data_IF_889431637960
#
_entry.id   IF_889431637960
#
_cell.length_a   1.000
_cell.length_b   1.000
_cell.length_c   1.000
_cell.angle_alpha   90.00
_cell.angle_beta   90.00
_cell.angle_gamma   90.00
#
_symmetry.space_group_name_H-M   'P 1'
#
loop_
_entity.id
_entity.type
_entity.pdbx_description
1 polymer ?
#
# COMPACT_ATOMS: atom_id res chain seq x y z
N UNK A 1 39.32 -27.30 9.22
CA UNK A 1 38.84 -26.04 8.29
C UNK A 1 37.49 -26.05 7.87
N UNK A 2 37.45 -27.18 6.57
CA UNK A 2 36.10 -27.85 6.27
C UNK A 2 34.97 -27.92 6.83
N UNK A 3 34.96 -28.19 8.11
CA UNK A 3 33.94 -28.58 9.40
C UNK A 3 33.89 -27.37 9.26
N UNK A 4 34.55 -26.39 9.48
CA UNK A 4 33.90 -25.01 9.98
C UNK A 4 33.38 -24.10 8.78
N UNK A 5 33.88 -24.50 7.66
CA UNK A 5 33.52 -24.12 6.34
C UNK A 5 31.80 -24.80 6.10
N UNK A 6 31.31 -25.75 6.51
CA UNK A 6 30.38 -26.49 6.78
C UNK A 6 29.52 -25.85 7.16
N UNK A 7 29.65 -25.35 8.46
CA UNK A 7 28.67 -25.40 9.25
C UNK A 7 28.34 -23.66 9.23
N UNK A 8 29.11 -22.72 8.62
CA UNK A 8 29.07 -21.26 7.78
C UNK A 8 27.96 -21.48 6.52
N UNK A 9 27.82 -22.10 5.76
CA UNK A 9 26.90 -22.54 5.42
C UNK A 9 26.11 -23.03 5.53
N UNK A 10 25.32 -24.00 6.39
CA UNK A 10 24.13 -24.65 6.51
C UNK A 10 23.51 -23.32 7.81
N UNK A 11 24.42 -22.23 8.53
CA UNK A 11 23.58 -21.18 9.37
C UNK A 11 23.66 -20.56 8.23
N UNK A 12 24.34 -19.88 7.14
CA UNK A 12 24.01 -19.51 5.97
C UNK A 12 22.00 -19.79 5.26
N UNK A 13 22.21 -20.94 4.74
CA UNK A 13 21.25 -21.68 4.08
C UNK A 13 20.12 -21.50 5.23
N UNK A 14 20.18 -21.37 6.16
CA UNK A 14 18.60 -21.61 7.70
C UNK A 14 18.50 -20.08 7.52
N UNK A 15 19.24 -18.98 7.56
CA UNK A 15 18.71 -17.97 7.40
C UNK A 15 17.83 -17.30 6.13
N UNK A 16 17.92 -18.17 5.01
CA UNK A 16 17.74 -17.68 3.74
C UNK A 16 15.87 -18.18 3.77
N UNK A 17 15.93 -19.49 4.90
CA UNK A 17 14.43 -19.55 4.85
C UNK A 17 13.19 -19.49 5.88
N UNK A 18 13.56 -18.12 6.54
CA UNK A 18 13.13 -17.14 7.06
C UNK A 18 12.97 -15.83 7.03
N UNK A 19 13.32 -15.61 5.84
CA UNK A 19 12.71 -14.49 5.04
C UNK A 19 11.24 -14.58 4.90
N UNK A 20 10.28 -13.66 5.95
CA UNK A 20 9.15 -13.56 5.72
C UNK A 20 9.17 -12.25 4.52
N UNK A 21 8.25 -12.26 3.57
CA UNK A 21 7.82 -11.06 3.27
C UNK A 21 7.46 -10.15 4.26
N UNK A 22 7.39 -9.12 4.79
CA UNK A 22 7.03 -8.18 5.69
C UNK A 22 5.89 -7.39 5.52
N UNK A 23 4.89 -7.41 6.19
CA UNK A 23 3.32 -7.48 5.89
C UNK A 23 3.02 -5.65 5.69
N UNK A 24 3.87 -4.63 5.81
CA UNK A 24 3.93 -3.27 5.35
C UNK A 24 2.84 -3.10 4.05
N UNK A 25 2.75 -4.31 2.83
CA UNK A 25 2.37 -4.15 1.66
C UNK A 25 0.96 -5.13 1.95
N UNK A 26 0.35 -5.69 2.78
CA UNK A 26 -0.56 -6.73 2.88
C UNK A 26 -2.10 -6.03 2.77
N UNK A 27 -2.04 -4.77 3.00
CA UNK A 27 -3.43 -4.15 3.05
C UNK A 27 -3.42 -3.06 1.51
N UNK A 28 -4.43 -3.63 1.00
CA UNK A 28 -4.53 -3.14 -0.36
C UNK A 28 -5.90 -2.29 -0.52
N UNK A 29 -5.72 -0.90 -1.37
CA UNK A 29 -6.91 0.02 -1.70
C UNK A 29 -6.53 0.44 -2.85
N UNK A 30 -7.73 0.51 -3.64
CA UNK A 30 -7.50 0.77 -4.78
C UNK A 30 -8.89 0.71 -5.43
N UNK A 31 -8.74 1.56 -7.14
CA UNK A 31 -10.33 1.75 -7.82
C UNK A 31 -11.21 2.54 -7.35
N UNK A 32 -12.53 1.35 -7.25
CA UNK A 32 -13.69 2.06 -6.93
C UNK A 32 -14.42 1.25 -5.35
N UNK A 33 -13.79 1.87 -4.52
CA UNK A 33 -14.03 1.18 -3.28
C UNK A 33 -13.40 0.32 -2.97
N UNK A 34 -12.68 -0.47 -3.90
CA UNK A 34 -12.05 -2.00 -3.51
C UNK A 34 -11.51 -1.82 -2.52
N UNK A 35 -10.91 -3.27 -1.45
CA UNK A 35 -10.28 -3.21 -0.42
C UNK A 35 -10.01 -4.59 -0.23
N UNK A 36 -8.79 -5.32 -0.58
CA UNK A 36 -7.91 -6.60 -0.17
C UNK A 36 -6.94 -6.62 0.98
N UNK A 37 -7.17 -7.54 1.77
CA UNK A 37 -6.53 -8.01 2.99
C UNK A 37 -5.46 -9.26 2.68
N UNK A 38 -4.43 -9.30 2.88
CA UNK A 38 -3.59 -10.40 2.53
C UNK A 38 -3.03 -10.94 3.70
N UNK A 39 -3.20 -10.96 5.03
CA UNK A 39 -2.67 -11.16 6.13
C UNK A 39 -2.83 -12.71 6.76
N UNK A 40 -4.05 -12.86 6.44
CA UNK A 40 -4.14 -14.64 6.24
C UNK A 40 -3.02 -15.12 5.27
N UNK A 41 -2.74 -15.02 4.44
CA UNK A 41 -1.76 -15.32 3.31
C UNK A 41 -2.55 -15.91 2.37
N UNK A 42 -3.98 -15.41 2.23
CA UNK A 42 -4.46 -15.43 0.71
C UNK A 42 -5.49 -13.88 0.77
N UNK A 43 -6.10 -13.36 -0.18
CA UNK A 43 -6.51 -12.27 -0.94
C UNK A 43 -7.90 -12.66 0.15
N UNK A 44 -8.54 -11.55 0.79
CA UNK A 44 -9.83 -11.49 1.65
C UNK A 44 -9.97 -9.98 1.58
N UNK A 45 -11.66 -9.92 1.15
CA UNK A 45 -12.40 -8.40 1.23
C UNK A 45 -12.12 -7.86 2.67
N UNK A 46 -11.85 -6.53 2.29
CA UNK A 46 -11.46 -5.98 3.57
C UNK A 46 -12.79 -5.03 4.02
N UNK A 47 -13.07 -3.93 4.81
CA UNK A 47 -14.00 -2.96 4.66
C UNK A 47 -13.64 -1.99 3.65
N UNK A 48 -14.80 -1.77 2.99
CA UNK A 48 -14.82 -1.03 2.16
C UNK A 48 -13.77 0.10 1.68
N UNK A 49 -13.20 0.49 0.77
CA UNK A 49 -12.18 1.70 0.74
C UNK A 49 -12.98 2.76 0.24
N UNK A 50 -12.09 4.37 1.05
CA UNK A 50 -12.87 5.77 0.46
C UNK A 50 -11.82 5.94 -0.79
N UNK A 51 -10.90 5.03 -1.28
CA UNK A 51 -10.65 5.33 -2.62
C UNK A 51 -11.75 5.49 -3.98
N UNK A 52 -11.71 6.52 -5.02
CA UNK A 52 -12.39 6.46 -5.79
C UNK A 52 -11.78 6.97 -7.07
N UNK A 53 -10.50 6.25 -7.72
CA UNK A 53 -9.78 6.32 -8.47
C UNK A 53 -9.55 5.00 -9.74
N UNK A 54 -9.70 6.01 -10.96
CA UNK A 54 -9.48 4.60 -12.38
C UNK A 54 -7.95 4.34 -12.20
N UNK A 55 -6.98 5.26 -11.34
CA UNK A 55 -5.42 4.87 -11.54
C UNK A 55 -4.47 5.20 -10.44
N UNK A 56 -3.69 5.21 -9.68
CA UNK A 56 -2.90 5.58 -8.66
C UNK A 56 -3.79 5.56 -7.71
N UNK A 57 -2.90 4.63 -6.43
CA UNK A 57 -3.26 4.65 -5.39
C UNK A 57 -1.84 3.83 -4.42
N UNK A 58 -1.95 4.34 -3.14
CA UNK A 58 -1.31 3.57 -2.48
C UNK A 58 -1.44 3.21 -1.13
N UNK A 59 -1.35 2.21 -0.70
CA UNK A 59 -1.61 2.22 0.90
C UNK A 59 -0.22 1.23 1.40
N UNK A 60 -0.52 1.46 3.13
CA UNK A 60 0.66 0.84 4.04
C UNK A 60 -0.21 0.53 4.61
N UNK A 61 0.95 -0.71 5.90
CA UNK A 61 0.55 -1.23 6.69
C UNK A 61 1.80 -1.32 7.71
N UNK A 62 1.34 -1.34 9.05
CA UNK A 62 2.59 -1.42 9.70
C UNK A 62 3.11 -2.84 9.84
N UNK A 63 4.02 -3.16 10.62
CA UNK A 63 4.94 -4.59 10.46
C UNK A 63 3.86 -5.65 11.07
N UNK A 64 3.08 -5.71 11.82
CA UNK A 64 1.93 -6.53 11.89
C UNK A 64 0.73 -6.04 10.99
N UNK A 65 0.49 -5.78 9.75
CA UNK A 65 -0.16 -5.98 8.90
C UNK A 65 -1.64 -4.97 9.23
N UNK A 66 -1.08 -4.17 9.90
CA UNK A 66 -2.33 -3.15 10.24
C UNK A 66 -2.58 -1.80 9.54
N UNK A 67 -3.37 -1.19 9.05
CA UNK A 67 -3.24 -0.70 8.16
C UNK A 67 -2.92 0.78 8.69
N UNK A 68 -2.20 1.99 8.35
CA UNK A 68 -1.70 3.08 8.62
C UNK A 68 -2.89 4.11 8.06
N UNK A 69 -2.33 4.01 6.48
CA UNK A 69 -2.76 4.87 5.53
C UNK A 69 -2.85 4.50 4.23
N UNK A 70 -4.08 5.31 3.39
CA UNK A 70 -3.60 5.01 1.79
C UNK A 70 -4.16 6.16 1.65
N UNK A 71 -4.28 6.27 0.28
CA UNK A 71 -4.47 8.01 -0.48
C UNK A 71 -4.58 7.14 -1.60
N UNK A 72 -5.46 8.26 -2.44
CA UNK A 72 -5.86 8.19 -4.22
C UNK A 72 -4.85 8.71 -5.18
N UNK A 73 -3.46 9.68 -4.22
CA UNK A 73 -2.69 10.02 -5.09
C UNK A 73 -3.10 11.83 -5.26
N UNK A 74 -4.24 12.30 -5.73
CA UNK A 74 -4.71 13.90 -5.91
C UNK A 74 -4.03 13.90 -7.31
N UNK A 75 -3.95 15.32 -7.28
CA UNK A 75 -3.12 16.03 -8.57
C UNK A 75 -4.49 16.48 -9.81
N UNK A 76 -5.63 16.26 -9.58
CA UNK A 76 -6.72 16.33 -10.09
C UNK A 76 -7.76 16.97 -10.15
N UNK A 77 -8.62 17.98 -10.86
CA UNK A 77 -9.62 19.26 -10.86
C UNK A 77 -10.80 17.91 -10.82
N UNK A 78 -11.96 17.75 -9.88
CA UNK A 78 -12.95 17.22 -9.87
C UNK A 78 -14.05 17.13 -10.86
N UNK A 79 -13.98 18.48 -11.30
CA UNK A 79 -14.85 19.10 -12.61
C UNK A 79 -13.88 18.26 -13.94
N UNK A 80 -13.14 18.08 -13.68
CA UNK A 80 -12.38 18.13 -14.84
C UNK A 80 -12.14 16.37 -15.26
N UNK A 81 -12.19 15.52 -13.94
CA UNK A 81 -11.60 14.07 -14.12
C UNK A 81 -12.78 13.21 -13.88
N UNK A 82 -14.27 14.04 -13.55
CA UNK A 82 -14.89 13.13 -12.86
C UNK A 82 -14.76 12.07 -11.59
N UNK A 83 -13.43 12.27 -11.38
CA UNK A 83 -13.25 11.82 -9.74
C UNK A 83 -13.04 12.47 -8.81
N UNK A 84 -12.44 11.94 -7.70
CA UNK A 84 -12.60 12.91 -6.63
C UNK A 84 -11.65 13.46 -6.36
N UNK A 85 -11.23 14.36 -5.48
CA UNK A 85 -9.91 15.36 -5.14
C UNK A 85 -9.02 14.61 -4.11
N UNK A 86 -7.95 14.71 -4.17
CA UNK A 86 -6.69 13.98 -3.79
C UNK A 86 -6.55 14.24 -2.71
N UNK A 87 -6.66 12.48 -1.53
CA UNK A 87 -6.67 12.68 -0.39
C UNK A 87 -5.90 11.59 0.46
N UNK A 88 -5.68 11.62 1.94
CA UNK A 88 -4.84 10.52 2.45
C UNK A 88 -5.89 10.66 3.48
N UNK A 89 -6.52 8.80 4.02
CA UNK A 89 -7.10 8.46 4.87
C UNK A 89 -6.33 7.85 5.91
N UNK A 90 -6.71 7.60 6.92
CA UNK A 90 -6.43 6.89 8.17
C UNK A 90 -7.06 5.70 7.80
N UNK A 91 -6.32 4.32 8.89
CA UNK A 91 -6.86 3.33 9.07
C UNK A 91 -8.46 3.15 9.86
N UNK A 92 -8.96 4.10 9.87
CA UNK A 92 -10.08 4.18 10.24
C UNK A 92 -11.11 5.18 8.92
N UNK A 93 -10.52 5.06 8.02
CA UNK A 93 -11.37 5.80 7.22
C UNK A 93 -11.48 7.25 7.16
N UNK A 94 -11.01 7.98 7.88
CA UNK A 94 -11.34 9.54 8.15
C UNK A 94 -10.35 10.14 7.48
N UNK A 95 -10.58 10.95 6.59
CA UNK A 95 -9.68 12.30 5.53
C UNK A 95 -8.25 12.69 6.97
N UNK A 96 -7.31 12.40 6.92
CA UNK A 96 -5.78 12.59 7.67
C UNK A 96 -5.51 13.85 7.05
N UNK A 97 -5.67 13.89 5.39
CA UNK A 97 -5.20 15.49 4.71
C UNK A 97 -5.96 15.09 3.55
N UNK A 98 -6.77 16.84 2.98
CA UNK A 98 -7.15 17.13 1.55
C UNK A 98 -6.30 17.54 0.63
N UNK A 99 -5.73 16.98 -0.31
CA UNK A 99 -4.86 17.65 -1.32
C UNK A 99 -5.66 18.80 -2.36
N UNK A 100 -7.17 18.91 -1.98
CA UNK A 100 -8.24 19.56 -2.99
C UNK A 100 -7.68 19.13 -4.45
N UNK A 101 -7.60 19.78 -5.19
CA UNK A 101 -7.77 19.63 -6.89
C UNK A 101 -6.25 19.52 -7.27
N UNK A 102 -5.36 20.47 -7.35
CA UNK A 102 -4.22 20.20 -7.81
C UNK A 102 -2.83 19.72 -7.12
N UNK A 103 -3.17 19.45 -5.98
CA UNK A 103 -1.52 18.75 -5.24
C UNK A 103 -1.88 17.16 -5.32
N UNK A 104 -0.85 17.00 -5.80
CA UNK A 104 -0.43 15.54 -6.10
C UNK A 104 0.26 14.94 -7.40
N UNK A 105 0.24 13.83 -7.74
CA UNK A 105 0.60 13.42 -8.78
C UNK A 105 0.31 13.30 -10.38
N UNK A 106 -1.28 13.27 -9.83
CA UNK A 106 -1.89 13.40 -11.08
C UNK A 106 -2.43 11.91 -11.39
N UNK A 107 -3.46 11.83 -12.14
CA UNK A 107 -4.04 10.66 -12.33
C UNK A 107 -3.12 9.78 -13.58
N UNK A 108 -2.70 10.44 -14.16
CA UNK A 108 -2.35 9.86 -15.73
C UNK A 108 -0.55 10.41 -16.09
N UNK A 109 0.06 9.95 -14.17
CA UNK A 109 1.48 10.65 -14.51
C UNK A 109 1.97 9.12 -14.27
N UNK A 110 3.78 8.94 -14.52
CA UNK A 110 4.45 8.06 -14.40
C UNK A 110 4.68 7.40 -13.14
N UNK A 111 4.34 8.78 -11.88
CA UNK A 111 4.32 7.85 -10.76
C UNK A 111 3.08 8.60 -10.04
N UNK A 112 1.79 8.09 -9.79
CA UNK A 112 0.96 8.87 -9.20
C UNK A 112 0.91 8.88 -7.76
N UNK A 113 0.97 8.14 -7.30
CA UNK A 113 1.22 7.97 -5.46
C UNK A 113 2.37 6.89 -5.18
N UNK A 114 3.27 7.26 -3.94
CA UNK A 114 4.00 6.14 -3.61
C UNK A 114 4.01 6.51 -2.27
N UNK A 115 4.44 6.00 -1.37
CA UNK A 115 4.84 5.95 0.17
C UNK A 115 6.10 5.30 0.43
N UNK A 116 7.02 5.82 0.98
CA UNK A 116 8.45 5.21 1.52
C UNK A 116 8.93 5.25 2.86
#
# INVERSE_FOLDING_TARGET
MKQITLLATLAGCLCVLTAQAQKEGNVWHFGQGAALDFNSGTATISTPSSIWTFEGSASIADANGNLLFYSNGGGRDPILSGQESGKIWNRNHEVMYDMGNTEGGGFSSSQSAVIV
#
